data_IF_165776637218
#
_entry.id   IF_165776637218
#
_cell.length_a   1.000
_cell.length_b   1.000
_cell.length_c   1.000
_cell.angle_alpha   90.00
_cell.angle_beta   90.00
_cell.angle_gamma   90.00
#
_symmetry.space_group_name_H-M   'P 1'
#
loop_
_entity.id
_entity.type
_entity.pdbx_description
1 polymer ?
#
# COMPACT_ATOMS: atom_id res chain seq x y z
N UNK A 1 -36.14 -12.74 -42.67
CA UNK A 1 -35.35 -12.33 -41.62
C UNK A 1 -34.16 -12.68 -41.81
N UNK A 2 -32.93 -12.30 -42.27
CA UNK A 2 -31.66 -13.10 -43.04
C UNK A 2 -30.70 -13.77 -41.85
N UNK A 3 -31.12 -14.96 -42.73
CA UNK A 3 -30.09 -16.14 -41.58
C UNK A 3 -28.50 -16.40 -41.67
N UNK A 4 -28.24 -15.46 -42.12
CA UNK A 4 -26.48 -14.89 -42.23
C UNK A 4 -26.40 -14.16 -40.25
N UNK A 5 -27.37 -13.45 -40.00
CA UNK A 5 -27.47 -12.50 -38.63
C UNK A 5 -27.70 -13.05 -37.70
N UNK A 6 -28.21 -14.01 -37.96
CA UNK A 6 -28.52 -15.46 -36.75
C UNK A 6 -27.21 -16.37 -36.35
N UNK A 7 -26.12 -16.78 -37.21
CA UNK A 7 -24.85 -17.07 -37.13
C UNK A 7 -24.06 -16.46 -36.00
N UNK A 8 -24.09 -15.23 -36.11
CA UNK A 8 -23.12 -14.14 -36.05
C UNK A 8 -23.61 -13.33 -34.97
N UNK A 9 -24.92 -13.89 -34.38
CA UNK A 9 -25.34 -12.42 -33.28
C UNK A 9 -24.21 -11.99 -31.98
N UNK A 10 -23.93 -13.26 -31.64
CA UNK A 10 -23.07 -13.29 -30.32
C UNK A 10 -22.21 -12.67 -29.84
N UNK A 11 -20.83 -12.96 -30.95
CA UNK A 11 -19.61 -12.37 -31.52
C UNK A 11 -18.88 -11.07 -31.16
N UNK A 12 -19.83 -10.16 -32.08
CA UNK A 12 -19.84 -8.91 -31.89
C UNK A 12 -20.12 -8.02 -30.69
N UNK A 13 -21.32 -8.39 -30.00
CA UNK A 13 -22.25 -8.53 -28.69
C UNK A 13 -20.75 -8.39 -27.62
N UNK A 14 -19.99 -9.86 -27.80
CA UNK A 14 -18.91 -10.20 -26.69
C UNK A 14 -18.08 -9.71 -27.06
N UNK A 15 -17.53 -9.20 -27.83
CA UNK A 15 -16.48 -8.82 -28.28
C UNK A 15 -16.37 -6.85 -28.11
N UNK A 16 -17.50 -6.14 -27.95
CA UNK A 16 -17.56 -5.08 -27.12
C UNK A 16 -17.79 -5.26 -25.61
N UNK A 17 -18.03 -6.28 -24.93
CA UNK A 17 -18.44 -5.97 -23.67
C UNK A 17 -17.05 -6.52 -23.45
N UNK A 18 -16.27 -7.02 -24.22
CA UNK A 18 -14.44 -7.61 -23.02
C UNK A 18 -13.96 -6.41 -23.40
N UNK A 19 -14.16 -5.30 -24.21
CA UNK A 19 -13.21 -4.06 -24.33
C UNK A 19 -13.62 -3.05 -23.51
N UNK A 20 -15.31 -3.17 -23.43
CA UNK A 20 -16.00 -2.34 -22.55
C UNK A 20 -14.91 -2.60 -20.91
N UNK A 21 -15.00 -3.84 -20.76
CA UNK A 21 -14.87 -4.32 -19.11
C UNK A 21 -13.42 -4.34 -18.70
N UNK A 22 -12.62 -4.42 -20.29
CA UNK A 22 -11.12 -3.86 -20.12
C UNK A 22 -11.25 -2.36 -19.37
N UNK A 23 -11.53 -2.12 -20.35
CA UNK A 23 -11.40 0.27 -20.43
C UNK A 23 -11.89 0.04 -18.78
N UNK A 24 -12.77 -0.17 -18.44
CA UNK A 24 -13.41 -0.14 -16.98
C UNK A 24 -12.48 -0.85 -15.79
N UNK A 25 -12.17 -1.71 -16.14
CA UNK A 25 -11.40 -2.39 -15.61
C UNK A 25 -9.96 -1.91 -15.13
N UNK A 26 -9.67 -1.20 -16.00
CA UNK A 26 -8.25 -0.77 -16.18
C UNK A 26 -8.41 0.77 -15.32
N UNK A 27 -9.55 2.11 -15.28
CA UNK A 27 -9.74 2.84 -14.92
C UNK A 27 -9.72 2.48 -13.09
N UNK A 28 -11.02 1.28 -12.89
CA UNK A 28 -10.91 1.31 -11.77
C UNK A 28 -9.39 0.78 -11.07
N UNK A 29 -9.01 -0.02 -11.49
CA UNK A 29 -7.35 -0.55 -10.97
C UNK A 29 -6.72 0.74 -11.17
N UNK A 30 -6.79 1.69 -11.66
CA UNK A 30 -5.99 2.63 -11.49
C UNK A 30 -6.01 3.31 -10.17
N UNK A 31 -7.32 3.61 -10.42
CA UNK A 31 -7.79 4.33 -8.98
C UNK A 31 -7.82 3.45 -7.53
N UNK A 32 -7.97 2.23 -7.35
CA UNK A 32 -7.80 1.60 -6.50
C UNK A 32 -6.13 1.81 -5.94
N UNK A 33 -5.33 1.31 -7.25
CA UNK A 33 -3.74 1.56 -7.07
C UNK A 33 -3.49 2.76 -6.38
N UNK A 34 -3.88 3.87 -6.88
CA UNK A 34 -3.38 5.31 -6.41
C UNK A 34 -3.94 5.60 -5.16
N UNK A 35 -5.33 5.04 -5.00
CA UNK A 35 -5.82 5.19 -3.78
C UNK A 35 -4.82 4.58 -2.51
N UNK A 36 -3.98 2.95 -2.93
CA UNK A 36 -3.50 2.22 -1.84
C UNK A 36 -2.08 2.82 -1.82
N UNK A 37 -1.63 3.21 -2.31
CA UNK A 37 -0.19 3.69 -3.18
C UNK A 37 -0.24 5.26 -2.58
N UNK A 38 -1.32 6.13 -2.23
CA UNK A 38 -1.16 7.02 -1.70
C UNK A 38 -1.07 7.12 -0.16
N UNK A 39 -1.87 6.12 0.56
CA UNK A 39 -2.61 5.45 1.89
C UNK A 39 -1.03 5.09 2.47
N UNK A 40 -0.40 3.96 1.93
CA UNK A 40 0.62 3.39 2.23
C UNK A 40 1.89 4.10 2.12
N UNK A 41 2.21 4.04 0.92
CA UNK A 41 3.48 5.00 0.63
C UNK A 41 4.00 6.50 1.33
N UNK A 42 3.16 7.22 1.27
CA UNK A 42 3.47 8.68 1.09
C UNK A 42 3.33 8.42 3.11
N UNK A 43 2.87 8.30 4.04
CA UNK A 43 3.60 7.98 5.10
C UNK A 43 4.66 7.42 5.48
N UNK A 44 5.31 6.38 4.71
CA UNK A 44 6.18 5.86 4.73
C UNK A 44 7.31 7.02 4.68
N UNK A 45 7.49 7.39 3.41
CA UNK A 45 8.16 8.30 2.95
C UNK A 45 8.55 9.46 3.55
N UNK A 46 7.20 10.44 3.90
CA UNK A 46 7.20 11.32 5.05
C UNK A 46 7.61 10.67 5.97
N UNK A 47 7.99 9.64 6.97
CA UNK A 47 8.20 9.07 8.33
C UNK A 47 9.83 8.98 8.15
N UNK A 48 10.09 8.11 7.21
CA UNK A 48 11.74 8.34 6.40
C UNK A 48 12.17 9.64 6.51
N UNK A 49 11.98 11.03 5.46
CA UNK A 49 11.81 12.21 5.30
C UNK A 49 12.07 12.80 6.74
N UNK A 50 11.11 12.85 7.48
CA UNK A 50 11.34 13.64 9.08
C UNK A 50 11.54 12.58 10.20
N UNK A 51 11.93 11.66 10.36
CA UNK A 51 13.08 10.87 10.91
C UNK A 51 14.24 11.47 11.40
N UNK A 52 13.81 11.34 12.91
CA UNK A 52 15.56 11.97 13.67
C UNK A 52 15.73 10.57 14.75
N UNK A 53 16.76 9.84 13.81
CA UNK A 53 17.25 8.71 15.32
C UNK A 53 17.29 8.96 16.58
N UNK A 54 18.46 10.55 16.81
CA UNK A 54 18.64 10.93 18.02
C UNK A 54 17.15 10.82 18.93
N UNK A 55 16.25 11.61 18.16
CA UNK A 55 15.51 11.92 18.93
C UNK A 55 14.16 10.78 19.71
N UNK A 56 14.46 9.51 18.71
CA UNK A 56 13.45 8.82 18.61
C UNK A 56 14.36 8.13 19.87
N UNK A 57 15.61 7.51 19.63
CA UNK A 57 16.54 7.06 20.90
C UNK A 57 16.37 7.86 22.11
N UNK A 58 16.37 8.92 22.31
CA UNK A 58 16.29 9.37 23.70
C UNK A 58 14.77 9.37 24.20
N UNK A 59 13.57 9.59 23.63
CA UNK A 59 12.30 9.17 23.80
C UNK A 59 12.40 7.57 24.24
N UNK A 60 12.69 6.96 23.82
CA UNK A 60 12.68 5.43 24.13
C UNK A 60 13.99 5.21 25.33
N UNK A 61 14.97 5.86 25.54
CA UNK A 61 15.54 5.83 27.00
C UNK A 61 14.54 6.32 27.86
N UNK A 62 13.96 7.53 27.77
CA UNK A 62 13.15 8.47 28.85
C UNK A 62 11.95 7.44 29.35
N UNK A 63 11.46 6.41 28.39
CA UNK A 63 10.11 5.82 28.50
C UNK A 63 10.35 4.46 29.08
N UNK A 64 12.05 4.23 29.37
CA UNK A 64 11.99 2.74 30.28
C UNK A 64 11.65 1.59 29.33
N UNK A 65 11.03 1.68 28.59
CA UNK A 65 10.47 0.22 27.39
C UNK A 65 12.28 -0.25 26.63
N UNK A 66 13.06 0.41 26.77
CA UNK A 66 14.47 -0.60 26.99
C UNK A 66 14.54 -1.38 27.98
N UNK A 67 15.07 -2.63 28.00
CA UNK A 67 15.13 -3.60 28.94
C UNK A 67 17.46 -3.98 28.98
N UNK A 68 17.58 -3.37 27.68
CA UNK A 68 18.92 -3.33 27.84
C UNK A 68 19.81 -2.51 28.13
N UNK A 69 19.29 -1.30 28.05
CA UNK A 69 19.87 -0.32 28.08
C UNK A 69 19.31 0.85 29.33
N UNK A 70 20.11 1.75 30.40
CA UNK A 70 19.36 2.33 31.16
C UNK A 70 18.88 3.92 30.60
N UNK A 71 17.96 4.98 31.38
CA UNK A 71 17.92 6.14 30.95
C UNK A 71 19.22 6.79 30.50
N UNK A 72 20.24 6.48 30.93
CA UNK A 72 21.81 7.23 30.63
C UNK A 72 22.23 6.56 29.82
N UNK A 73 21.63 5.72 29.20
CA UNK A 73 22.18 4.82 28.21
C UNK A 73 23.37 4.13 28.13
N UNK A 74 23.29 3.57 29.31
CA UNK A 74 24.41 2.60 29.89
C UNK A 74 23.82 0.85 29.60
N UNK A 75 24.74 0.28 29.27
CA UNK A 75 24.07 -1.21 29.26
C UNK A 75 23.72 -1.61 30.53
N UNK A 76 22.29 -2.16 30.58
CA UNK A 76 22.02 -2.93 31.89
C UNK A 76 22.51 -4.51 31.91
N UNK A 77 23.40 -5.02 32.84
CA UNK A 77 23.37 -6.68 32.92
C UNK A 77 22.11 -7.18 32.90
N UNK A 78 21.64 -7.64 32.30
CA UNK A 78 20.31 -8.68 32.06
C UNK A 78 20.13 -10.23 32.80
N UNK A 79 21.31 -10.20 33.47
CA UNK A 79 21.60 -11.38 33.98
C UNK A 79 21.18 -11.58 35.33
N UNK A 80 21.30 -10.86 35.91
CA UNK A 80 20.83 -10.65 37.46
C UNK A 80 19.69 -11.24 37.97
#
# INVERSE_FOLDING_TARGET
MDPSKLRHFRGPIARRGVIYATILSSIFTYFVVRATFRRMNLPLQQFHELYDPEKEWKSLLESGVLKTVDKDGNLVNLTD
#
